data_IF_648904809938
#
_entry.id   IF_648904809938
#
_cell.length_a   1.000
_cell.length_b   1.000
_cell.length_c   1.000
_cell.angle_alpha   90.00
_cell.angle_beta   90.00
_cell.angle_gamma   90.00
#
_symmetry.space_group_name_H-M   'P 1'
#
loop_
_entity.id
_entity.type
_entity.pdbx_description
1 polymer ?
#
# COMPACT_ATOMS: atom_id res chain seq x y z
N UNK A 1 11.10 -44.90 -4.94
CA UNK A 1 11.61 -43.60 -5.30
C UNK A 1 10.10 -42.93 -5.39
N UNK A 2 9.21 -43.34 -6.73
CA UNK A 2 8.16 -42.51 -6.44
C UNK A 2 7.54 -41.71 -5.60
N UNK A 3 7.20 -42.60 -5.19
CA UNK A 3 6.11 -42.14 -3.90
C UNK A 3 6.62 -41.49 -2.76
N UNK A 4 8.13 -41.30 -2.52
CA UNK A 4 8.79 -40.48 -1.67
C UNK A 4 8.44 -38.92 -2.29
N UNK A 5 8.75 -38.43 -3.96
CA UNK A 5 8.70 -37.65 -4.92
C UNK A 5 7.67 -37.40 -5.05
N UNK A 6 6.25 -37.43 -4.94
CA UNK A 6 5.12 -37.24 -4.53
C UNK A 6 4.68 -36.27 -3.61
N UNK A 7 5.43 -37.44 -2.36
CA UNK A 7 4.86 -37.05 -0.83
C UNK A 7 5.68 -35.46 -1.06
N UNK A 8 7.09 -34.86 -1.50
CA UNK A 8 7.50 -34.04 -1.35
C UNK A 8 7.05 -32.77 -2.24
N UNK A 9 6.24 -33.44 -3.40
CA UNK A 9 5.78 -32.47 -4.03
C UNK A 9 4.29 -31.85 -3.26
N UNK A 10 3.35 -32.58 -2.89
CA UNK A 10 2.74 -32.52 -2.11
C UNK A 10 2.50 -31.49 -0.66
N UNK A 11 3.53 -31.35 -0.35
CA UNK A 11 4.16 -30.92 0.93
C UNK A 11 4.79 -29.30 0.42
N UNK A 12 5.30 -29.13 -0.96
CA UNK A 12 5.36 -27.39 -1.19
C UNK A 12 4.09 -26.86 -1.62
N UNK A 13 3.75 -26.43 -0.16
CA UNK A 13 3.12 -25.41 0.22
C UNK A 13 3.02 -24.33 -1.01
N UNK A 14 1.28 -24.08 -1.53
CA UNK A 14 1.12 -23.30 -2.26
C UNK A 14 1.36 -21.25 -1.92
N UNK A 15 2.39 -21.26 -2.55
CA UNK A 15 3.16 -19.60 -2.27
C UNK A 15 2.31 -19.03 -2.88
N UNK A 16 1.50 -18.34 -2.23
CA UNK A 16 0.26 -17.15 -3.02
C UNK A 16 1.32 -16.11 -2.55
N UNK A 17 2.16 -15.04 -3.59
CA UNK A 17 2.41 -13.96 -3.63
C UNK A 17 1.01 -12.81 -3.80
N UNK A 18 1.15 -11.91 -2.84
CA UNK A 18 -0.30 -10.46 -2.94
C UNK A 18 0.25 -9.31 -2.95
N UNK A 19 0.68 -9.05 -3.98
CA UNK A 19 1.06 -7.75 -4.26
C UNK A 19 0.49 -6.84 -3.27
N UNK A 20 1.69 -5.74 -2.81
CA UNK A 20 1.07 -5.21 -1.29
C UNK A 20 -0.04 -4.01 -1.58
N UNK A 21 0.14 -3.21 -2.75
CA UNK A 21 -0.86 -2.45 -3.30
C UNK A 21 -2.44 -2.82 -2.98
N UNK A 22 -2.77 -4.17 -3.04
CA UNK A 22 -3.76 -5.11 -2.78
C UNK A 22 -4.28 -4.80 -1.22
N UNK A 23 -3.60 -4.76 -0.39
CA UNK A 23 -3.39 -4.93 1.38
C UNK A 23 -3.44 -3.95 1.41
N UNK A 24 -3.08 -2.37 0.70
CA UNK A 24 -3.59 -0.89 1.11
C UNK A 24 -4.22 -0.60 1.03
N UNK A 25 -4.87 -1.18 -0.32
CA UNK A 25 -6.39 -0.62 -0.91
C UNK A 25 -7.70 -1.05 0.09
N UNK A 26 -7.29 -2.88 -0.05
CA UNK A 26 -8.21 -3.23 1.13
C UNK A 26 -8.19 -2.30 2.61
N UNK A 27 -6.98 -2.29 3.40
CA UNK A 27 -7.38 -1.89 4.66
C UNK A 27 -8.07 -0.31 4.58
N UNK A 28 -7.62 0.68 3.30
CA UNK A 28 -8.10 2.00 3.29
C UNK A 28 -9.70 2.19 2.95
N UNK A 29 -10.08 1.31 2.17
CA UNK A 29 -11.78 0.78 1.95
C UNK A 29 -12.25 0.14 3.53
N UNK A 30 -11.65 -0.81 3.94
CA UNK A 30 -12.03 -0.70 5.92
C UNK A 30 -12.34 0.40 6.46
N UNK A 31 -11.18 1.37 6.69
CA UNK A 31 -10.67 1.97 7.24
C UNK A 31 -11.82 3.31 7.31
N UNK A 32 -12.09 3.49 5.87
CA UNK A 32 -12.76 4.69 5.38
C UNK A 32 -14.14 4.39 5.07
N UNK A 33 -14.32 2.79 5.33
CA UNK A 33 -16.16 2.01 5.20
C UNK A 33 -16.48 2.56 3.55
N UNK A 34 -15.40 2.78 2.69
CA UNK A 34 -16.50 3.43 1.32
C UNK A 34 -15.70 2.48 0.55
N UNK A 35 -16.10 1.43 -0.14
CA UNK A 35 -15.92 0.79 -1.53
C UNK A 35 -15.43 1.52 -2.78
N UNK A 36 -16.33 2.74 -2.92
CA UNK A 36 -15.75 3.53 -4.22
C UNK A 36 -15.25 4.98 -3.64
N UNK A 37 -14.31 4.39 -2.44
CA UNK A 37 -12.76 5.33 -2.09
C UNK A 37 -12.47 5.90 -3.14
N UNK A 38 -12.05 7.03 -3.55
CA UNK A 38 -10.97 7.57 -4.54
C UNK A 38 -10.23 8.42 -3.38
N UNK A 39 -8.76 8.43 -3.54
CA UNK A 39 -7.70 8.92 -2.70
C UNK A 39 -6.51 8.08 -3.14
N UNK A 40 -5.27 9.28 -2.87
CA UNK A 40 -3.83 8.77 -2.84
C UNK A 40 -3.64 8.50 -1.21
N UNK A 41 -2.91 7.20 -1.09
CA UNK A 41 -2.26 6.79 0.01
C UNK A 41 -0.67 6.40 -0.05
N UNK A 42 0.34 7.45 1.18
CA UNK A 42 1.25 6.77 1.18
C UNK A 42 1.82 6.34 2.47
N UNK A 43 2.51 5.36 2.45
CA UNK A 43 3.26 4.38 3.45
C UNK A 43 4.69 4.08 2.99
N UNK A 44 5.25 3.91 4.34
CA UNK A 44 6.62 3.77 4.30
C UNK A 44 6.94 2.01 4.95
N UNK A 45 7.24 1.02 4.28
CA UNK A 45 7.47 -0.03 4.95
C UNK A 45 9.09 -0.11 4.59
N UNK A 46 9.72 -0.51 5.37
CA UNK A 46 10.83 -0.76 5.66
C UNK A 46 11.24 0.77 5.28
N UNK A 47 12.56 0.76 4.23
CA UNK A 47 13.01 1.82 3.58
C UNK A 47 12.64 2.40 2.25
N UNK A 48 11.39 1.96 2.16
CA UNK A 48 10.72 1.77 0.84
C UNK A 48 9.38 2.55 1.20
N UNK A 49 8.85 4.04 0.32
CA UNK A 49 7.61 4.53 0.28
C UNK A 49 7.31 3.61 -0.90
N UNK A 50 5.77 3.77 -0.72
CA UNK A 50 4.92 3.09 -1.17
C UNK A 50 3.44 4.25 -1.37
N UNK A 51 3.34 5.06 -2.35
CA UNK A 51 2.17 5.14 -3.13
C UNK A 51 1.13 4.39 -4.21
N UNK A 52 0.00 4.46 -3.34
CA UNK A 52 -1.13 4.02 -3.86
C UNK A 52 -2.24 4.71 -4.21
N UNK A 53 -2.75 4.96 -5.23
CA UNK A 53 -3.73 5.88 -5.27
C UNK A 53 -5.06 4.73 -5.92
N UNK A 54 -6.59 5.17 -5.18
CA UNK A 54 -7.19 4.29 -5.13
C UNK A 54 -8.15 5.08 -6.14
N UNK A 55 -8.84 4.97 -7.10
CA UNK A 55 -9.92 5.94 -8.10
C UNK A 55 -10.95 4.92 -8.23
N UNK A 56 -12.31 5.14 -7.43
CA UNK A 56 -13.79 4.37 -7.17
C UNK A 56 -13.37 3.09 -6.62
N UNK A 57 -12.82 2.88 -5.72
CA UNK A 57 -11.97 1.81 -5.21
C UNK A 57 -11.87 0.43 -5.84
N UNK A 58 -10.95 1.28 -6.70
CA UNK A 58 -9.65 0.45 -7.44
C UNK A 58 -8.64 0.90 -7.38
N UNK A 59 -7.51 0.02 -7.96
CA UNK A 59 -5.99 0.87 -7.91
C UNK A 59 -5.72 1.09 -9.43
N UNK A 60 -5.60 2.55 -9.52
CA UNK A 60 -5.37 3.08 -10.73
C UNK A 60 -4.11 3.25 -10.70
N UNK A 61 -3.16 4.08 -9.92
CA UNK A 61 -1.20 3.71 -10.31
C UNK A 61 -1.21 3.69 -8.71
N UNK A 62 0.64 3.45 -9.13
CA UNK A 62 1.22 3.31 -7.64
C UNK A 62 2.75 3.59 -8.14
N UNK A 63 3.29 4.22 -7.39
CA UNK A 63 4.57 4.47 -7.26
C UNK A 63 5.59 3.78 -5.86
N UNK A 64 6.68 3.52 -5.95
CA UNK A 64 7.56 3.01 -5.08
C UNK A 64 9.11 3.54 -5.11
N UNK A 65 9.42 4.21 -4.28
CA UNK A 65 10.85 4.76 -3.87
C UNK A 65 11.73 4.81 -3.02
N UNK A 66 12.83 5.07 -2.65
CA UNK A 66 13.42 5.29 -1.08
C UNK A 66 13.43 6.43 -0.75
N UNK A 67 12.99 7.38 -1.81
CA UNK A 67 12.92 8.91 -1.63
C UNK A 67 11.27 9.15 -1.62
N UNK A 68 10.97 10.00 -0.08
CA UNK A 68 9.53 10.60 -0.34
C UNK A 68 9.59 11.30 -1.38
N UNK A 69 10.62 12.41 -1.74
CA UNK A 69 10.02 13.54 -2.61
C UNK A 69 10.34 12.90 -3.72
N UNK A 70 10.17 12.01 -4.31
CA UNK A 70 10.47 11.48 -5.21
C UNK A 70 8.75 11.28 -5.89
N UNK A 71 8.65 10.36 -4.74
CA UNK A 71 6.89 10.12 -4.50
C UNK A 71 6.01 11.12 -4.99
N UNK A 72 6.36 12.68 -4.13
CA UNK A 72 5.38 13.73 -3.87
C UNK A 72 5.61 14.53 -5.39
N UNK A 73 6.75 14.46 -5.93
CA UNK A 73 7.23 14.88 -7.60
C UNK A 73 6.35 13.85 -8.36
N UNK A 74 6.17 12.61 -8.77
CA UNK A 74 5.30 11.82 -9.40
C UNK A 74 3.33 11.71 -8.72
N UNK A 75 3.18 12.47 -8.44
CA UNK A 75 1.84 12.48 -7.16
C UNK A 75 1.56 14.31 -8.67
N UNK A 76 2.36 15.33 -8.26
CA UNK A 76 2.61 16.40 -8.70
C UNK A 76 2.62 16.24 -10.29
N UNK A 77 3.45 15.56 -11.07
CA UNK A 77 3.07 15.31 -12.31
C UNK A 77 1.72 14.89 -12.85
N UNK A 78 1.40 13.93 -11.85
CA UNK A 78 0.24 13.02 -12.66
C UNK A 78 -1.08 13.82 -12.16
N UNK A 79 -0.85 15.31 -11.57
CA UNK A 79 -1.73 16.21 -11.04
C UNK A 79 -3.21 15.65 -10.19
N UNK A 80 -2.97 14.65 -9.47
CA UNK A 80 -3.69 13.88 -8.39
C UNK A 80 -4.15 15.16 -7.63
N UNK A 81 -5.49 15.63 -7.99
CA UNK A 81 -6.25 16.71 -6.69
C UNK A 81 -6.81 15.99 -5.93
N UNK A 82 -6.86 14.80 -6.00
CA UNK A 82 -7.79 13.97 -4.72
C UNK A 82 -7.31 13.76 -3.30
N UNK A 83 -7.76 13.58 -2.21
CA UNK A 83 -7.08 13.58 -1.00
C UNK A 83 -6.07 12.44 -1.09
N UNK A 84 -4.70 13.04 -0.17
CA UNK A 84 -3.79 12.03 0.04
C UNK A 84 -3.58 11.94 1.52
N UNK A 85 -3.74 10.97 1.48
CA UNK A 85 -3.14 9.80 3.26
C UNK A 85 -2.10 9.85 3.14
N UNK A 86 -1.47 10.15 4.08
CA UNK A 86 -0.11 9.72 4.80
C UNK A 86 0.08 9.05 6.18
N UNK A 87 0.79 8.28 6.43
CA UNK A 87 1.03 7.06 7.60
C UNK A 87 1.55 8.16 8.88
N UNK A 88 1.23 7.99 9.97
CA UNK A 88 1.52 9.03 10.62
C UNK A 88 3.12 8.34 11.25
N UNK A 89 3.56 7.03 10.26
CA UNK A 89 5.23 6.87 10.63
C UNK A 89 5.85 7.40 10.02
N UNK A 90 5.40 8.25 9.05
CA UNK A 90 6.36 9.00 8.28
C UNK A 90 6.66 10.56 8.67
N UNK A 91 7.57 11.21 9.18
CA UNK A 91 8.36 12.33 9.62
C UNK A 91 8.00 12.60 8.39
N UNK A 92 6.93 13.23 8.05
CA UNK A 92 6.68 14.56 6.95
C UNK A 92 6.51 16.18 7.66
N UNK A 93 7.50 16.44 6.76
CA UNK A 93 6.89 18.18 7.19
C UNK A 93 6.95 18.99 5.86
N UNK A 94 6.05 19.20 5.40
CA UNK A 94 6.16 19.57 3.80
C UNK A 94 4.70 20.01 3.91
N UNK A 95 4.36 21.74 3.17
CA UNK A 95 3.24 22.62 2.90
C UNK A 95 2.82 21.93 1.75
N UNK A 96 2.10 20.68 1.52
CA UNK A 96 1.32 20.85 0.44
C UNK A 96 0.11 20.89 0.61
N UNK A 97 -0.22 22.35 0.26
CA UNK A 97 -1.45 23.07 0.05
C UNK A 97 -2.74 22.61 0.05
N UNK A 98 -3.29 22.02 1.31
CA UNK A 98 -4.61 21.78 1.16
C UNK A 98 -5.28 20.34 1.08
N UNK A 99 -4.68 19.34 0.48
CA UNK A 99 -5.17 18.02 0.65
C UNK A 99 -4.28 16.94 1.06
N UNK A 100 -3.31 16.81 2.06
CA UNK A 100 -2.61 16.35 2.85
C UNK A 100 -3.34 16.01 4.11
N UNK A 101 -3.40 14.57 4.31
CA UNK A 101 -4.05 14.22 6.01
C UNK A 101 -3.21 13.08 5.94
N UNK A 102 -2.90 13.53 7.41
CA UNK A 102 -2.18 12.02 8.07
C UNK A 102 -3.42 11.12 8.47
N UNK A 103 -2.65 9.59 8.79
CA UNK A 103 -3.81 8.73 9.18
C UNK A 103 -2.99 7.90 9.92
N UNK A 104 -3.37 7.35 11.00
CA UNK A 104 -2.56 5.69 11.26
C UNK A 104 -3.04 4.70 10.80
N UNK A 105 -2.67 3.63 9.79
CA UNK A 105 -3.10 2.80 9.20
C UNK A 105 -2.44 1.75 10.11
N UNK A 106 -1.44 1.71 10.84
CA UNK A 106 -0.89 0.71 11.30
C UNK A 106 -0.57 -0.33 10.07
N UNK A 107 -0.33 0.06 8.63
CA UNK A 107 -0.31 -1.26 7.53
C UNK A 107 0.78 -2.54 8.22
N UNK A 108 1.80 -2.59 8.63
CA UNK A 108 2.95 -3.18 8.84
C UNK A 108 2.54 -4.16 9.59
N UNK A 109 1.93 -3.88 11.01
CA UNK A 109 1.49 -4.72 11.93
C UNK A 109 0.42 -5.64 11.42
N UNK A 110 -0.52 -4.87 10.72
CA UNK A 110 -1.53 -5.96 9.92
C UNK A 110 -0.84 -6.85 8.34
N UNK A 111 0.23 -6.59 8.02
CA UNK A 111 0.56 -7.08 7.20
C UNK A 111 1.11 -8.69 7.94
N UNK A 112 2.39 -8.33 8.81
CA UNK A 112 2.50 -9.44 9.58
C UNK A 112 1.64 -10.46 10.14
N UNK A 113 0.05 -10.12 10.60
CA UNK A 113 -0.84 -10.55 11.31
C UNK A 113 -1.64 -11.63 10.02
N UNK A 114 -1.50 -10.91 8.51
CA UNK A 114 -1.98 -12.11 7.64
C UNK A 114 -1.00 -13.02 7.27
N UNK A 115 0.01 -12.99 7.96
CA UNK A 115 1.27 -13.78 7.74
C UNK A 115 1.98 -15.33 8.33
N UNK A 116 1.28 -14.94 9.25
CA UNK A 116 1.68 -16.09 10.69
C UNK A 116 -0.20 -16.51 11.15
#
# INVERSE_FOLDING_TARGET
GKKKVEKLIKEAKDVRVIPIQFFIREVMIKRMKNKKLTCGVIIQIDKNYYFVYIKRGLIACNHISSNLGEIINKIELQQIKDEVYIDESINYIDTYENNIKFIKLNIKDQIYEKLY
#
